data_IF_185431619766
#
_entry.id   IF_185431619766
#
_cell.length_a   1.000
_cell.length_b   1.000
_cell.length_c   1.000
_cell.angle_alpha   90.00
_cell.angle_beta   90.00
_cell.angle_gamma   90.00
#
_symmetry.space_group_name_H-M   'P 1'
#
loop_
_entity.id
_entity.type
_entity.pdbx_description
1 polymer ?
#
# COMPACT_ATOMS: atom_id res chain seq x y z
N UNK A 1 -4.01 15.30 -9.57
CA UNK A 1 -2.58 14.31 -10.01
C UNK A 1 -1.95 13.98 -9.33
N UNK A 2 -1.64 12.61 -9.31
CA UNK A 2 -0.55 11.86 -8.97
C UNK A 2 0.91 12.99 -9.45
N UNK A 3 1.73 13.53 -8.28
CA UNK A 3 2.94 14.42 -8.65
C UNK A 3 4.27 13.65 -8.82
N UNK A 4 4.28 12.01 -8.25
CA UNK A 4 5.36 11.63 -8.58
C UNK A 4 4.95 9.68 -9.06
N UNK A 5 4.86 9.97 -10.34
CA UNK A 5 3.96 8.86 -11.10
C UNK A 5 5.38 8.05 -12.19
N UNK A 6 5.22 6.94 -12.26
CA UNK A 6 6.01 6.15 -12.86
C UNK A 6 5.56 6.36 -14.40
N UNK A 7 4.31 6.77 -14.82
CA UNK A 7 3.83 7.07 -16.33
C UNK A 7 3.54 5.71 -16.78
N UNK A 8 3.30 5.53 -18.04
CA UNK A 8 2.94 4.43 -18.82
C UNK A 8 3.78 2.99 -18.57
N UNK A 9 5.02 2.91 -18.03
CA UNK A 9 5.67 1.92 -17.53
C UNK A 9 5.08 1.09 -16.35
N UNK A 10 4.50 1.56 -15.47
CA UNK A 10 4.04 1.72 -14.02
C UNK A 10 2.28 1.24 -14.22
N UNK A 11 1.44 1.85 -15.70
CA UNK A 11 0.46 1.38 -15.85
C UNK A 11 -0.25 -0.06 -16.67
N UNK A 12 1.67 -0.51 -17.49
CA UNK A 12 1.61 -1.48 -18.58
C UNK A 12 1.34 -3.01 -17.40
N UNK A 13 1.78 -2.74 -15.87
CA UNK A 13 1.97 -3.96 -14.99
C UNK A 13 0.88 -3.51 -14.42
N UNK A 14 -0.46 -3.15 -14.18
CA UNK A 14 -1.63 -2.79 -14.00
C UNK A 14 -2.30 -4.59 -13.88
N UNK A 15 -2.64 -5.12 -14.84
CA UNK A 15 -3.17 -6.45 -15.27
C UNK A 15 -2.24 -7.34 -14.66
N UNK A 16 -1.26 -7.05 -14.88
CA UNK A 16 -0.33 -8.32 -13.66
C UNK A 16 -0.49 -8.38 -12.28
N UNK A 17 -0.46 -7.25 -11.95
CA UNK A 17 -0.44 -6.56 -10.25
C UNK A 17 -1.83 -7.26 -10.08
N UNK A 18 -3.21 -7.12 -10.63
CA UNK A 18 -4.37 -7.68 -10.28
C UNK A 18 -4.68 -9.56 -10.29
N UNK A 19 -4.05 -10.00 -11.49
CA UNK A 19 -4.00 -11.33 -11.35
C UNK A 19 -3.11 -11.92 -10.45
N UNK A 20 -1.81 -11.34 -9.73
CA UNK A 20 -1.03 -11.51 -8.54
C UNK A 20 -2.01 -11.88 -7.14
N UNK A 21 -2.79 -10.69 -7.52
CA UNK A 21 -3.53 -10.35 -6.37
C UNK A 21 -5.28 -11.39 -5.62
N UNK A 22 -5.26 -11.56 -7.10
CA UNK A 22 -6.55 -13.11 -6.98
C UNK A 22 -5.83 -14.15 -7.01
N UNK A 23 -4.69 -14.40 -7.24
CA UNK A 23 -4.56 -15.80 -7.04
C UNK A 23 -3.67 -16.08 -5.58
N UNK A 24 -3.62 -14.70 -5.03
CA UNK A 24 -3.09 -15.02 -3.51
C UNK A 24 -4.45 -15.18 -2.81
N UNK A 25 -5.01 -14.28 -3.10
CA UNK A 25 -6.59 -14.27 -2.50
C UNK A 25 -7.22 -15.87 -2.48
N UNK A 26 -7.46 -16.12 -3.59
CA UNK A 26 -7.75 -17.67 -3.81
C UNK A 26 -7.27 -18.51 -3.14
N UNK A 27 -5.62 -18.63 -2.99
CA UNK A 27 -5.04 -19.29 -1.96
C UNK A 27 -5.08 -18.74 -0.67
N UNK A 28 -5.96 -17.62 0.05
CA UNK A 28 -6.29 -17.14 1.46
C UNK A 28 -4.85 -16.98 1.98
N UNK A 29 -3.72 -16.33 0.78
CA UNK A 29 -2.38 -16.47 1.24
C UNK A 29 -2.37 -14.89 1.92
N UNK A 30 -1.24 -14.59 2.79
CA UNK A 30 -0.87 -13.04 3.14
C UNK A 30 -0.75 -12.22 2.09
N UNK A 31 -1.70 -10.74 2.09
CA UNK A 31 -1.89 -9.92 0.64
C UNK A 31 -1.59 -8.23 2.02
N UNK A 32 -0.42 -7.72 1.40
CA UNK A 32 0.08 -6.52 2.33
C UNK A 32 0.22 -5.45 1.16
N UNK A 33 -1.38 -4.70 1.66
CA UNK A 33 -1.03 -3.42 0.54
C UNK A 33 -0.18 -2.33 1.04
N UNK A 34 1.08 -1.38 0.72
CA UNK A 34 2.38 -1.21 1.63
C UNK A 34 2.16 0.04 1.09
N UNK A 35 1.24 1.10 1.46
CA UNK A 35 1.17 2.38 0.97
C UNK A 35 2.17 4.12 1.79
N UNK A 36 3.05 4.46 0.67
CA UNK A 36 3.34 5.44 1.52
C UNK A 36 2.31 6.83 2.09
N UNK A 37 2.57 7.05 2.92
CA UNK A 37 2.15 8.07 3.76
C UNK A 37 2.63 9.17 3.80
N UNK A 38 2.61 10.52 3.84
CA UNK A 38 2.91 11.89 4.07
C UNK A 38 1.60 12.73 4.24
N UNK A 39 2.45 13.54 5.15
CA UNK A 39 1.45 14.72 5.53
C UNK A 39 1.83 16.34 4.96
N UNK A 40 0.66 16.93 4.57
CA UNK A 40 1.14 18.28 4.28
C UNK A 40 1.45 19.27 4.73
N UNK A 41 2.93 19.76 4.22
CA UNK A 41 3.67 20.77 4.87
C UNK A 41 4.68 20.08 6.31
N UNK A 42 5.16 18.90 5.76
CA UNK A 42 6.33 18.19 6.54
C UNK A 42 7.48 18.00 6.31
N UNK A 43 8.02 19.46 6.39
CA UNK A 43 9.47 20.00 5.93
C UNK A 43 10.55 18.96 6.61
N UNK A 44 10.22 18.06 7.68
CA UNK A 44 11.45 17.74 8.72
C UNK A 44 11.72 16.13 7.91
N UNK A 45 10.55 15.82 6.83
CA UNK A 45 11.03 14.34 5.87
C UNK A 45 11.93 14.45 5.84
N UNK A 46 13.48 13.62 5.62
CA UNK A 46 14.33 13.52 4.54
C UNK A 46 13.98 13.62 3.15
N UNK A 47 12.73 13.15 2.55
CA UNK A 47 12.20 13.01 1.18
C UNK A 47 11.28 14.09 0.79
N UNK A 48 11.17 15.60 1.51
CA UNK A 48 10.29 16.26 1.36
C UNK A 48 11.38 17.24 0.61
N UNK A 49 12.76 16.87 0.50
CA UNK A 49 13.86 17.83 -0.17
C UNK A 49 14.01 17.08 -1.36
N UNK A 50 13.45 16.16 -1.84
CA UNK A 50 13.86 15.31 -3.11
C UNK A 50 13.02 15.19 -3.97
N UNK A 51 11.60 14.80 -3.20
CA UNK A 51 10.85 14.31 -4.18
C UNK A 51 9.32 15.65 -4.01
N UNK A 52 8.50 16.18 -4.66
CA UNK A 52 7.60 16.91 -4.56
C UNK A 52 6.45 16.07 -4.01
N UNK A 53 5.77 16.90 -3.31
CA UNK A 53 4.63 16.33 -2.27
C UNK A 53 3.60 14.93 -2.86
N UNK A 54 3.70 14.01 -2.32
CA UNK A 54 3.14 12.54 -2.94
C UNK A 54 2.59 11.68 -1.81
N UNK A 55 1.68 11.15 -2.21
CA UNK A 55 1.03 10.33 -1.35
C UNK A 55 0.38 10.93 -0.11
N UNK A 56 0.06 12.14 -0.01
CA UNK A 56 -0.47 12.89 1.28
C UNK A 56 -1.51 11.84 1.54
N UNK A 57 -1.99 12.09 3.02
CA UNK A 57 -3.10 11.68 3.63
C UNK A 57 -4.39 12.34 3.81
N UNK A 58 -5.45 11.73 3.18
CA UNK A 58 -6.87 12.52 2.85
C UNK A 58 -6.62 12.90 1.90
N UNK A 59 -5.40 12.60 0.73
CA UNK A 59 -6.07 12.94 -0.63
C UNK A 59 -5.99 12.06 -1.79
N UNK A 60 -7.12 12.20 -2.78
CA UNK A 60 -7.26 10.99 -3.32
C UNK A 60 -5.53 10.38 -4.61
N UNK A 61 -4.82 11.39 -4.29
CA UNK A 61 -3.35 11.04 -4.90
C UNK A 61 -2.47 9.36 -3.79
N UNK A 62 -3.74 8.86 -2.80
CA UNK A 62 -3.10 7.74 -2.16
C UNK A 62 -4.32 6.73 -2.65
N UNK A 63 -5.24 6.78 -3.47
CA UNK A 63 -6.11 5.62 -3.87
C UNK A 63 -5.27 4.76 -4.90
N UNK A 64 -5.28 3.45 -4.47
CA UNK A 64 -4.85 2.38 -5.11
C UNK A 64 -5.33 2.84 -6.76
N UNK A 65 -4.23 2.63 -7.89
CA UNK A 65 -4.57 2.46 -9.04
C UNK A 65 -5.75 2.08 -9.97
N UNK A 66 -6.92 1.92 -10.68
CA UNK A 66 -7.30 1.57 -11.63
C UNK A 66 -7.85 0.68 -10.92
N UNK A 67 -7.75 -0.60 -11.68
CA UNK A 67 -8.29 -1.88 -11.15
C UNK A 67 -7.86 -2.59 -9.63
N UNK A 68 -6.36 -2.00 -9.55
CA UNK A 68 -6.16 -2.55 -8.08
C UNK A 68 -7.08 -2.45 -7.20
N UNK A 69 -6.80 -0.97 -7.46
CA UNK A 69 -8.60 -0.52 -6.40
C UNK A 69 -9.68 -1.56 -5.74
N UNK A 70 -10.14 -1.74 -7.37
CA UNK A 70 -11.67 -2.21 -7.51
C UNK A 70 -11.26 -3.69 -6.83
N UNK A 71 -10.14 -4.61 -6.95
CA UNK A 71 -9.94 -5.63 -6.38
C UNK A 71 -9.50 -5.42 -4.71
N UNK A 72 -9.19 -4.33 -4.30
CA UNK A 72 -8.80 -4.11 -2.92
C UNK A 72 -10.51 -4.11 -2.28
N UNK A 73 -10.61 -2.97 -2.61
CA UNK A 73 -12.32 -2.63 -2.11
C UNK A 73 -13.26 -4.28 -2.21
N UNK A 74 -13.32 -5.35 -3.01
CA UNK A 74 -13.93 -6.01 -2.77
C UNK A 74 -13.18 -7.12 -2.31
N UNK A 75 -11.65 -7.14 -1.27
CA UNK A 75 -11.60 -8.42 -0.45
C UNK A 75 -10.89 -6.92 0.88
N UNK A 76 -11.02 -6.11 1.14
CA UNK A 76 -10.25 -5.13 2.18
C UNK A 76 -10.77 -6.07 3.44
N UNK A 77 -11.96 -6.52 3.57
CA UNK A 77 -12.30 -7.40 4.88
C UNK A 77 -12.13 -8.28 4.70
N UNK A 78 -11.49 -8.85 4.11
CA UNK A 78 -10.71 -10.44 4.54
C UNK A 78 -9.62 -10.55 5.26
N UNK A 79 -9.66 -11.53 6.30
CA UNK A 79 -8.87 -11.51 7.40
C UNK A 79 -7.16 -11.48 7.19
N UNK A 80 -6.83 -12.09 5.67
CA UNK A 80 -5.70 -12.41 5.36
C UNK A 80 -5.19 -11.03 4.30
N UNK A 81 -5.89 -9.76 4.43
CA UNK A 81 -5.40 -8.76 3.50
C UNK A 81 -5.38 -7.48 4.72
N UNK A 82 -4.34 -7.06 4.39
CA UNK A 82 -3.88 -5.71 4.90
C UNK A 82 -3.56 -4.54 4.63
N UNK A 83 -3.87 -3.23 4.81
CA UNK A 83 -3.14 -2.41 4.60
C UNK A 83 -2.14 -1.57 5.83
N UNK A 84 -1.05 -1.15 4.93
CA UNK A 84 0.22 -0.45 5.88
C UNK A 84 0.27 0.60 5.30
N UNK A 85 0.13 1.69 6.07
CA UNK A 85 1.16 2.89 5.98
C UNK A 85 2.40 2.86 6.20
N UNK A 86 3.40 3.54 5.18
CA UNK A 86 4.55 3.42 5.42
C UNK A 86 5.36 5.46 5.14
N UNK A 87 6.28 5.89 6.23
CA UNK A 87 7.03 7.19 5.54
C UNK A 87 8.60 6.43 5.78
N UNK A 88 8.97 5.72 4.85
CA UNK A 88 10.10 5.88 4.45
C UNK A 88 9.93 4.70 3.15
N UNK A 89 11.23 4.90 2.24
CA UNK A 89 11.35 4.20 0.70
C UNK A 89 11.80 2.58 1.41
N UNK A 90 12.44 2.37 2.37
CA UNK A 90 12.71 1.05 2.92
C UNK A 90 12.01 0.47 3.41
N UNK A 91 11.84 -0.78 2.73
CA UNK A 91 11.34 -1.85 3.48
C UNK A 91 11.74 -2.72 4.35
N UNK A 92 11.12 -2.73 5.83
CA UNK A 92 11.67 -3.77 6.98
C UNK A 92 11.47 -4.42 6.57
N UNK A 93 11.96 -5.56 6.35
CA UNK A 93 10.96 -7.09 6.22
C UNK A 93 11.45 -8.15 7.53
N UNK A 94 10.89 -9.11 8.10
CA UNK A 94 10.49 -10.22 8.25
C UNK A 94 10.12 -10.45 9.89
N UNK A 95 10.92 -9.07 11.02
CA UNK A 95 10.27 -9.41 12.27
C UNK A 95 9.00 -8.13 13.12
N UNK A 96 9.15 -7.09 11.71
CA UNK A 96 7.44 -5.87 12.00
C UNK A 96 6.78 -6.76 11.18
N UNK A 97 6.93 -7.00 10.30
CA UNK A 97 5.18 -7.54 9.47
C UNK A 97 4.46 -8.98 10.61
N UNK A 98 5.65 -9.95 10.64
CA UNK A 98 5.30 -10.94 11.32
C UNK A 98 4.56 -10.48 12.74
N UNK A 99 5.37 -9.57 13.66
CA UNK A 99 4.61 -9.12 14.85
C UNK A 99 3.30 -8.30 14.53
N UNK A 100 2.87 -7.87 13.11
CA UNK A 100 2.09 -7.15 13.11
C UNK A 100 0.74 -7.78 13.07
N UNK A 101 1.17 -9.23 12.17
CA UNK A 101 -0.07 -9.96 12.11
C UNK A 101 -0.26 -10.74 13.67
N UNK A 102 0.92 -11.12 14.23
CA UNK A 102 -0.05 -11.88 15.68
C UNK A 102 0.07 -10.75 16.48
N UNK A 103 -0.22 -9.26 16.53
CA UNK A 103 -0.75 -8.72 17.64
C UNK A 103 -2.28 -8.63 16.98
N UNK A 104 -2.70 -8.20 15.73
CA UNK A 104 -3.89 -8.10 15.33
C UNK A 104 -4.42 -9.38 15.64
N UNK A 105 -3.91 -10.51 15.63
CA UNK A 105 -4.62 -11.81 16.14
C UNK A 105 -5.37 -11.87 17.51
N UNK A 106 -4.43 -11.08 18.36
CA UNK A 106 -4.87 -11.16 19.59
C UNK A 106 -5.54 -10.38 19.91
N UNK A 107 -6.31 -9.08 19.37
CA UNK A 107 -7.32 -8.37 19.71
C UNK A 107 -8.82 -8.76 19.44
N UNK A 108 -8.62 -9.92 18.14
CA UNK A 108 -9.76 -9.99 17.95
C UNK A 108 -10.35 -11.86 18.23
N UNK A 109 -10.16 -11.99 19.45
CA UNK A 109 -10.65 -12.89 20.35
C UNK A 109 -11.46 -12.63 21.41
#
# INVERSE_FOLDING_TARGET
MAKLTCGEAGQQIENYIVERIEAYNNKKQQIFFMMDLHYEDNHYHPESKLFPPHNILGTIGRELYGKVNDIYQNILFNEHVHFLDKNTLRFIFRNTIRHYVERTRRYTT
#
